data_IF_093652366086
#
_entry.id   IF_093652366086
#
_cell.length_a   1.000
_cell.length_b   1.000
_cell.length_c   1.000
_cell.angle_alpha   90.00
_cell.angle_beta   90.00
_cell.angle_gamma   90.00
#
_symmetry.space_group_name_H-M   'P 1'
#
loop_
_entity.id
_entity.type
_entity.pdbx_description
1 polymer ?
#
# COMPACT_ATOMS: atom_id res chain seq x y z
N UNK A 1 15.04 -11.11 -12.99
CA UNK A 1 14.65 -10.19 -12.14
C UNK A 1 13.82 -10.54 -10.99
N UNK A 2 14.35 -10.87 -9.78
CA UNK A 2 13.54 -11.37 -8.70
C UNK A 2 12.19 -9.96 -7.86
N UNK A 3 11.18 -10.53 -7.87
CA UNK A 3 10.00 -10.15 -6.88
C UNK A 3 9.84 -10.19 -5.65
N UNK A 4 10.11 -8.90 -5.08
CA UNK A 4 9.68 -8.78 -3.34
C UNK A 4 8.41 -7.91 -3.11
N UNK A 5 7.91 -7.76 -2.02
CA UNK A 5 7.52 -6.78 -2.07
C UNK A 5 7.54 -5.26 -1.71
N UNK A 6 9.45 -4.91 -1.92
CA UNK A 6 9.11 -3.35 -1.58
C UNK A 6 9.35 -3.01 -3.29
N UNK A 7 9.29 -4.08 -4.32
CA UNK A 7 9.53 -3.74 -5.49
C UNK A 7 8.61 -4.43 -6.67
N UNK A 8 7.67 -5.25 -5.96
CA UNK A 8 6.18 -5.49 -6.70
C UNK A 8 5.38 -4.16 -7.74
N UNK A 9 4.93 -3.47 -6.92
CA UNK A 9 4.22 -2.27 -7.30
C UNK A 9 5.24 -1.57 -8.34
N UNK A 10 6.50 -1.07 -8.64
CA UNK A 10 7.20 -0.64 -9.51
C UNK A 10 7.34 -1.71 -10.54
N UNK A 11 7.71 -2.74 -10.19
CA UNK A 11 8.29 -3.84 -11.46
C UNK A 11 6.80 -3.72 -12.10
N UNK A 12 5.83 -4.15 -11.61
CA UNK A 12 4.41 -4.68 -12.29
C UNK A 12 3.67 -3.24 -12.99
N UNK A 13 3.95 -2.33 -12.95
CA UNK A 13 3.42 -0.88 -13.85
C UNK A 13 3.13 -1.08 -15.21
N UNK A 14 4.07 -2.04 -15.93
CA UNK A 14 4.70 -2.55 -17.19
C UNK A 14 3.48 -3.74 -17.93
N UNK A 15 2.92 -3.83 -16.92
CA UNK A 15 2.88 -5.28 -17.11
C UNK A 15 1.08 -5.62 -17.39
N UNK A 16 0.65 -6.09 -18.11
CA UNK A 16 -1.05 -6.33 -18.54
C UNK A 16 -1.42 -7.24 -17.57
N UNK A 17 -2.17 -7.26 -16.53
CA UNK A 17 -2.38 -8.21 -15.77
C UNK A 17 -3.71 -9.24 -16.39
N UNK A 18 -4.54 -7.97 -17.87
CA UNK A 18 -5.69 -9.03 -18.28
C UNK A 18 -5.55 -10.75 -18.78
N UNK A 19 -3.92 -10.86 -18.97
CA UNK A 19 -3.34 -11.53 -20.18
C UNK A 19 -2.83 -13.01 -19.15
N UNK A 20 -2.73 -12.64 -17.88
CA UNK A 20 -2.39 -13.79 -16.71
C UNK A 20 -3.09 -14.73 -16.70
N UNK A 21 -2.69 -16.06 -15.75
CA UNK A 21 -3.43 -16.59 -15.45
C UNK A 21 -4.30 -15.95 -13.95
N UNK A 22 -5.61 -16.59 -14.10
CA UNK A 22 -6.43 -16.03 -12.78
C UNK A 22 -6.25 -15.70 -11.30
N UNK A 23 -5.15 -16.84 -11.24
CA UNK A 23 -4.68 -16.83 -9.61
C UNK A 23 -3.98 -15.53 -9.60
N UNK A 24 -3.28 -14.90 -10.58
CA UNK A 24 -2.21 -14.05 -10.78
C UNK A 24 -2.96 -12.68 -10.88
N UNK A 25 -3.90 -12.73 -11.56
CA UNK A 25 -5.10 -11.34 -11.53
C UNK A 25 -5.63 -11.41 -10.12
N UNK A 26 -6.54 -13.02 -9.64
CA UNK A 26 -6.94 -11.92 -8.41
C UNK A 26 -5.72 -11.81 -7.18
N UNK A 27 -4.84 -12.54 -6.91
CA UNK A 27 -3.59 -11.78 -6.27
C UNK A 27 -3.32 -11.01 -6.43
N UNK A 28 -2.96 -9.78 -7.33
CA UNK A 28 -2.98 -8.93 -8.02
C UNK A 28 -3.53 -8.13 -7.52
N UNK A 29 -4.95 -7.89 -7.55
CA UNK A 29 -5.75 -7.06 -6.99
C UNK A 29 -6.20 -6.90 -5.71
N UNK A 30 -5.48 -8.38 -4.88
CA UNK A 30 -5.94 -8.53 -2.95
C UNK A 30 -4.31 -8.16 -2.67
N UNK A 31 -2.95 -7.98 -3.49
CA UNK A 31 -1.63 -7.08 -3.25
C UNK A 31 -1.87 -6.43 -2.43
N UNK A 32 -2.28 -5.14 -2.57
CA UNK A 32 -2.13 -3.66 -1.93
C UNK A 32 -2.71 -4.17 -0.25
N UNK A 33 -3.79 -4.84 -0.21
CA UNK A 33 -4.48 -5.37 0.98
C UNK A 33 -3.46 -6.19 1.70
N UNK A 34 -3.37 -6.82 1.24
CA UNK A 34 -2.30 -8.14 2.05
C UNK A 34 -0.38 -7.73 2.28
N UNK A 35 0.07 -6.98 1.49
CA UNK A 35 1.18 -6.28 1.77
C UNK A 35 1.77 -5.88 3.28
N UNK A 36 0.51 -5.46 3.57
CA UNK A 36 0.86 -4.56 5.28
C UNK A 36 0.78 -5.74 6.27
N UNK A 37 0.92 -7.26 6.06
CA UNK A 37 1.05 -8.33 6.59
C UNK A 37 2.12 -9.13 6.23
N UNK A 38 2.70 -8.93 5.61
CA UNK A 38 3.56 -9.56 4.59
C UNK A 38 5.14 -10.31 5.50
N UNK A 39 5.54 -9.90 6.60
CA UNK A 39 6.21 -9.92 7.60
C UNK A 39 5.58 -10.68 8.78
N UNK A 40 4.45 -10.22 9.13
CA UNK A 40 3.24 -10.65 10.58
C UNK A 40 2.91 -12.12 9.98
N UNK A 41 2.65 -12.53 8.97
CA UNK A 41 1.32 -13.79 8.95
C UNK A 41 2.63 -14.89 7.49
N UNK A 42 3.40 -15.99 8.16
CA UNK A 42 3.47 -17.31 7.48
C UNK A 42 2.67 -17.33 6.06
N UNK A 43 1.60 -17.69 6.14
CA UNK A 43 0.55 -17.65 4.98
C UNK A 43 0.87 -17.21 4.00
N UNK A 44 0.22 -15.73 4.36
CA UNK A 44 0.41 -14.03 3.41
C UNK A 44 1.43 -14.42 3.00
N UNK A 45 2.52 -14.11 3.91
CA UNK A 45 3.89 -14.37 3.22
C UNK A 45 3.95 -15.35 1.72
N UNK A 46 3.81 -17.09 2.06
CA UNK A 46 3.84 -17.48 1.30
C UNK A 46 3.05 -17.71 -0.43
N UNK A 47 1.45 -17.18 0.10
CA UNK A 47 0.99 -16.48 -0.79
C UNK A 47 1.32 -15.54 -1.62
N UNK A 48 1.73 -14.14 -1.12
CA UNK A 48 2.59 -13.32 -1.76
C UNK A 48 3.81 -13.69 -2.44
N UNK A 49 4.61 -14.70 -2.03
CA UNK A 49 5.85 -15.00 -2.67
C UNK A 49 5.63 -16.20 -4.04
N UNK A 50 4.32 -16.99 -3.78
CA UNK A 50 4.18 -17.57 -4.63
C UNK A 50 3.33 -16.95 -5.94
N UNK A 51 2.59 -16.11 -5.75
CA UNK A 51 2.12 -14.96 -6.11
C UNK A 51 3.61 -14.02 -7.49
N UNK A 52 4.75 -14.09 -6.50
CA UNK A 52 5.46 -13.21 -7.30
C UNK A 52 6.21 -14.53 -8.02
N UNK A 53 6.38 -16.12 -7.51
CA UNK A 53 6.50 -16.46 -8.57
C UNK A 53 6.24 -16.72 -9.79
N UNK A 54 4.72 -16.74 -10.02
CA UNK A 54 3.64 -16.69 -11.01
C UNK A 54 4.00 -15.84 -12.02
N UNK A 55 4.50 -14.33 -11.13
CA UNK A 55 4.46 -12.77 -11.68
C UNK A 55 5.94 -13.08 -12.78
N UNK A 56 7.47 -13.07 -11.94
CA UNK A 56 8.50 -13.14 -11.97
C UNK A 56 8.90 -13.91 -13.83
N UNK A 57 8.24 -14.88 -14.23
CA UNK A 57 8.52 -15.38 -15.58
C UNK A 57 7.94 -14.49 -16.50
N UNK A 58 6.89 -13.88 -16.37
CA UNK A 58 5.98 -12.55 -17.40
C UNK A 58 6.71 -11.46 -18.16
N UNK A 59 7.51 -11.03 -16.20
CA UNK A 59 8.09 -10.12 -16.99
C UNK A 59 9.24 -9.87 -17.23
N UNK A 60 10.37 -11.40 -17.53
CA UNK A 60 11.27 -11.60 -18.40
C UNK A 60 10.95 -11.87 -19.70
N UNK A 61 9.20 -12.08 -20.51
CA UNK A 61 8.96 -11.85 -21.52
C UNK A 61 8.34 -10.61 -22.15
N UNK A 62 8.09 -9.74 -21.12
CA UNK A 62 7.93 -7.96 -21.34
C UNK A 62 9.13 -7.63 -21.96
N UNK A 63 10.13 -8.49 -21.63
CA UNK A 63 11.80 -8.23 -22.01
C UNK A 63 12.31 -8.11 -22.96
N UNK A 64 11.86 -9.48 -23.34
CA UNK A 64 11.90 -10.28 -24.96
C UNK A 64 11.09 -9.40 -26.22
N UNK A 65 9.82 -9.06 -25.54
CA UNK A 65 9.21 -8.52 -26.76
C UNK A 65 9.65 -7.44 -27.54
N UNK A 66 10.45 -6.62 -27.01
CA UNK A 66 10.51 -5.40 -27.77
C UNK A 66 11.38 -5.37 -28.78
N UNK A 67 11.93 -6.58 -28.92
CA UNK A 67 12.47 -6.99 -30.62
C UNK A 67 11.87 -8.35 -31.49
N UNK A 68 10.86 -8.09 -31.85
CA UNK A 68 10.18 -8.71 -32.93
C UNK A 68 9.23 -7.86 -33.94
N UNK A 69 9.75 -7.35 -34.98
CA UNK A 69 9.94 -6.14 -36.09
C UNK A 69 8.28 -6.69 -36.40
N UNK A 70 7.79 -5.50 -36.60
CA UNK A 70 6.10 -5.54 -37.62
C UNK A 70 6.85 -6.30 -38.99
N UNK A 71 5.52 -7.12 -39.05
CA UNK A 71 5.22 -7.25 -40.42
C UNK A 71 3.68 -7.82 -40.70
N UNK A 72 2.93 -7.00 -41.37
CA UNK A 72 1.85 -6.93 -41.57
C UNK A 72 1.73 -7.27 -42.66
N UNK A 73 1.21 -8.11 -43.89
CA UNK A 73 0.30 -7.31 -44.48
C UNK A 73 -1.61 -8.26 -44.43
N UNK A 74 -2.18 -7.57 -44.69
CA UNK A 74 -3.57 -7.24 -45.59
C UNK A 74 -4.63 -8.36 -45.75
N UNK A 75 -5.78 -8.20 -45.29
CA UNK A 75 -7.11 -8.08 -46.09
C UNK A 75 -8.27 -9.26 -46.06
N UNK A 76 -9.75 -8.69 -46.15
CA UNK A 76 -10.77 -9.32 -46.48
C UNK A 76 -11.10 -10.32 -45.31
N UNK A 77 -12.41 -10.26 -45.01
CA UNK A 77 -13.53 -9.82 -45.89
C UNK A 77 -14.96 -9.13 -45.13
N UNK A 78 -15.84 -8.33 -45.64
CA UNK A 78 -17.27 -7.51 -45.04
C UNK A 78 -18.15 -8.58 -44.52
N UNK A 79 -18.82 -7.66 -43.69
CA UNK A 79 -20.00 -7.69 -43.40
C UNK A 79 -20.39 -6.51 -42.88
N UNK A 80 -21.77 -5.61 -43.56
CA UNK A 80 -22.32 -4.36 -43.29
C UNK A 80 -23.36 -4.83 -42.37
N UNK A 81 -23.76 -3.79 -41.27
CA UNK A 81 -24.77 -3.40 -41.12
C UNK A 81 -25.03 -1.98 -40.35
N UNK A 82 -26.57 -1.43 -40.69
CA UNK A 82 -26.31 0.29 -40.69
C UNK A 82 -26.16 0.85 -38.94
N UNK A 83 -25.44 2.24 -38.94
CA UNK A 83 -25.52 3.20 -39.12
C UNK A 83 -27.40 3.59 -38.41
N UNK A 84 -27.01 4.18 -37.39
CA UNK A 84 -27.92 4.79 -36.87
C UNK A 84 -27.14 6.08 -35.99
N UNK A 85 -27.80 7.37 -36.14
CA UNK A 85 -27.63 8.69 -36.30
C UNK A 85 -27.44 9.21 -34.60
N UNK A 86 -26.29 10.13 -33.97
CA UNK A 86 -26.47 11.64 -33.24
C UNK A 86 -25.46 11.67 -32.47
N UNK A 87 -24.62 12.83 -33.42
CA UNK A 87 -24.00 14.20 -33.08
C UNK A 87 -25.14 14.21 -31.92
N UNK A 88 -24.69 14.25 -30.35
CA UNK A 88 -24.36 15.55 -29.20
C UNK A 88 -22.93 15.28 -28.53
N UNK A 89 -22.23 16.58 -29.07
CA UNK A 89 -21.56 17.23 -28.53
C UNK A 89 -22.03 17.10 -26.62
N UNK A 90 -21.56 16.80 -25.68
CA UNK A 90 -21.96 16.94 -24.53
C UNK A 90 -20.62 17.37 -23.71
N UNK A 91 -20.34 18.84 -23.59
CA UNK A 91 -19.14 19.97 -22.82
C UNK A 91 -18.96 18.88 -21.82
N UNK A 92 -17.33 18.62 -21.42
CA UNK A 92 -16.95 18.43 -20.40
C UNK A 92 -17.21 19.54 -19.15
N UNK A 93 -18.20 19.66 -18.55
CA UNK A 93 -17.84 20.59 -17.38
C UNK A 93 -16.82 19.99 -16.55
N UNK A 94 -15.59 20.64 -15.79
CA UNK A 94 -14.94 20.11 -14.86
C UNK A 94 -15.85 20.54 -13.13
N UNK A 95 -16.01 19.35 -12.79
CA UNK A 95 -16.15 18.66 -11.67
C UNK A 95 -15.43 19.58 -10.51
N UNK A 96 -15.80 20.90 -10.29
CA UNK A 96 -14.79 21.35 -8.90
C UNK A 96 -14.43 20.37 -7.99
N UNK A 97 -13.73 19.65 -7.71
CA UNK A 97 -12.97 18.99 -6.73
C UNK A 97 -13.39 19.85 -5.25
N UNK A 98 -14.20 19.75 -4.71
CA UNK A 98 -14.53 20.87 -3.18
C UNK A 98 -13.43 20.20 -2.53
N UNK A 99 -12.63 20.32 -2.10
CA UNK A 99 -11.72 20.75 -1.14
C UNK A 99 -12.14 20.51 -0.11
N UNK A 100 -12.82 19.49 0.63
CA UNK A 100 -12.81 19.10 2.23
C UNK A 100 -12.10 19.53 3.01
N UNK A 101 -12.09 20.52 3.72
CA UNK A 101 -11.52 21.60 5.18
C UNK A 101 -11.01 20.52 5.70
N UNK A 102 -9.74 19.89 5.59
CA UNK A 102 -9.40 18.95 6.61
C UNK A 102 -9.08 19.41 7.81
N UNK A 103 -10.27 19.11 8.89
CA UNK A 103 -10.47 19.19 10.08
C UNK A 103 -8.61 18.61 10.86
N UNK A 104 -8.17 19.78 11.16
CA UNK A 104 -6.50 19.62 11.71
C UNK A 104 -6.54 18.91 13.39
N UNK A 105 -7.03 17.64 13.42
CA UNK A 105 -7.20 16.75 14.06
C UNK A 105 -5.93 16.60 14.15
N UNK A 106 -4.79 16.45 15.42
CA UNK A 106 -3.62 15.76 15.65
C UNK A 106 -3.61 14.13 15.84
N UNK A 107 -3.56 13.64 14.48
CA UNK A 107 -3.63 12.12 14.58
C UNK A 107 -2.51 11.63 15.39
N UNK A 108 -2.70 10.40 16.31
CA UNK A 108 -1.87 9.95 17.43
C UNK A 108 -0.66 9.28 16.14
N UNK A 109 0.72 10.40 16.36
CA UNK A 109 1.57 10.08 15.29
C UNK A 109 2.50 8.78 15.57
N UNK A 110 2.08 7.50 15.28
CA UNK A 110 3.01 6.09 16.09
C UNK A 110 3.67 5.98 14.82
N UNK A 111 4.82 5.03 15.65
CA UNK A 111 5.86 4.73 14.41
C UNK A 111 5.75 3.62 13.83
N UNK A 112 4.51 2.91 14.57
CA UNK A 112 4.40 1.63 14.04
C UNK A 112 2.66 1.52 14.60
N UNK A 113 2.02 1.13 12.98
CA UNK A 113 0.59 1.36 13.33
C UNK A 113 0.33 -0.03 13.88
N UNK A 114 -0.63 -0.02 15.07
CA UNK A 114 -0.74 -1.10 15.63
C UNK A 114 -1.49 -2.51 15.27
N UNK A 115 -1.28 -3.61 15.52
CA UNK A 115 -1.83 -4.50 14.60
C UNK A 115 -3.75 -4.55 14.67
N UNK A 116 -3.76 -4.42 15.81
CA UNK A 116 -5.41 -3.90 15.71
C UNK A 116 -5.98 -2.70 14.86
N UNK A 117 -5.45 -1.87 14.84
CA UNK A 117 -5.51 -0.57 13.16
C UNK A 117 -5.82 -1.10 12.03
N UNK A 118 -4.55 -1.74 11.85
CA UNK A 118 -4.38 -2.17 10.71
C UNK A 118 -5.45 -3.55 10.02
N UNK A 119 -5.52 -4.21 10.99
CA UNK A 119 -7.21 -5.15 11.11
C UNK A 119 -8.45 -4.11 10.64
N UNK A 120 -8.69 -3.25 11.79
CA UNK A 120 -9.68 -1.93 11.25
C UNK A 120 -9.24 -1.44 10.37
N UNK A 121 -8.39 -0.73 9.83
CA UNK A 121 -8.33 -0.55 8.38
C UNK A 121 -8.58 -1.58 7.44
N UNK A 122 -8.09 -2.52 6.99
CA UNK A 122 -8.03 -3.51 6.20
C UNK A 122 -9.93 -3.67 5.64
N UNK A 123 -10.41 -3.94 7.10
CA UNK A 123 -12.06 -4.30 7.29
C UNK A 123 -12.82 -3.27 6.67
N UNK A 124 -12.38 -2.10 6.90
CA UNK A 124 -12.68 -1.07 6.18
C UNK A 124 -12.46 -0.50 4.87
N UNK A 125 -11.43 -1.03 4.09
CA UNK A 125 -10.95 -1.28 2.88
C UNK A 125 -11.72 -2.43 2.10
N UNK A 126 -12.30 -3.42 2.62
CA UNK A 126 -13.25 -4.33 2.00
C UNK A 126 -14.71 -4.04 1.72
N UNK A 127 -15.10 -2.51 2.79
CA UNK A 127 -16.41 -2.36 2.45
C UNK A 127 -17.08 -1.60 0.95
N UNK A 128 -17.94 -2.06 0.10
CA UNK A 128 -18.16 -1.45 -0.98
C UNK A 128 -17.76 -2.28 -1.99
N UNK A 129 -16.42 -3.11 -1.92
CA UNK A 129 -15.39 -3.91 -2.92
C UNK A 129 -16.23 -4.98 -2.96
N UNK A 130 -15.89 -5.80 -3.50
CA UNK A 130 -15.99 -7.31 -4.35
C UNK A 130 -15.11 -7.51 -3.36
N UNK A 131 -15.44 -8.82 -2.68
CA UNK A 131 -14.36 -9.59 -1.54
C UNK A 131 -14.12 -10.78 -2.08
N UNK A 132 -13.50 -11.41 -2.39
CA UNK A 132 -13.34 -13.37 -2.43
C UNK A 132 -13.51 -13.80 -0.87
N UNK A 133 -13.77 -14.90 -0.98
CA UNK A 133 -13.93 -16.02 -0.04
C UNK A 133 -12.77 -16.03 0.59
N UNK A 134 -11.49 -16.03 0.13
CA UNK A 134 -10.01 -16.02 0.52
C UNK A 134 -9.36 -14.73 1.20
N UNK A 135 -10.20 -13.93 0.79
CA UNK A 135 -9.94 -12.28 1.32
C UNK A 135 -10.30 -12.44 2.94
N UNK A 136 -11.50 -12.44 3.22
CA UNK A 136 -12.48 -13.31 3.89
C UNK A 136 -11.35 -13.98 5.19
N UNK A 137 -11.41 -15.39 4.63
CA UNK A 137 -11.05 -16.41 5.25
C UNK A 137 -9.55 -15.54 5.82
N UNK A 138 -8.43 -15.07 5.19
CA UNK A 138 -7.56 -14.58 5.28
C UNK A 138 -7.25 -13.72 6.82
N UNK A 139 -8.32 -12.37 6.36
CA UNK A 139 -8.47 -11.16 7.25
C UNK A 139 -8.81 -11.72 8.70
N UNK A 140 -9.89 -13.32 8.81
CA UNK A 140 -10.66 -13.87 9.61
C UNK A 140 -9.19 -14.43 10.55
N UNK A 141 -8.22 -15.46 9.60
CA UNK A 141 -7.04 -15.89 10.34
C UNK A 141 -6.53 -15.09 10.96
N UNK A 142 -5.76 -14.07 10.88
CA UNK A 142 -5.32 -13.42 11.18
C UNK A 142 -5.61 -12.38 12.45
N UNK A 143 -6.52 -12.34 12.82
CA UNK A 143 -7.29 -12.29 13.99
C UNK A 143 -7.36 -13.00 15.33
N UNK A 144 -7.57 -14.70 14.86
CA UNK A 144 -7.58 -15.90 15.66
C UNK A 144 -5.93 -16.24 15.49
N UNK A 145 -5.00 -15.30 14.67
CA UNK A 145 -3.47 -15.92 15.39
C UNK A 145 -3.33 -14.77 15.92
N UNK A 146 -3.73 -13.59 16.02
CA UNK A 146 -3.46 -12.54 16.81
C UNK A 146 -3.68 -12.84 18.36
N UNK A 147 -5.04 -13.42 18.40
CA UNK A 147 -5.48 -13.66 19.88
C UNK A 147 -5.18 -14.91 20.29
N UNK A 148 -4.68 -16.14 19.67
CA UNK A 148 -4.06 -17.47 20.03
C UNK A 148 -2.25 -16.56 20.88
N UNK A 149 -1.67 -16.07 20.23
CA UNK A 149 -0.51 -14.98 20.36
C UNK A 149 -0.92 -14.24 21.54
N UNK A 150 -1.69 -13.93 22.14
CA UNK A 150 -2.39 -12.65 23.26
C UNK A 150 -1.97 -11.96 22.48
N UNK A 151 -1.33 -11.33 21.21
CA UNK A 151 -0.82 -9.92 21.09
C UNK A 151 -2.03 -8.86 20.58
N UNK A 152 -3.49 -9.65 20.65
CA UNK A 152 -5.22 -9.07 20.78
C UNK A 152 -5.51 -9.35 22.39
N UNK A 153 -5.47 -8.48 23.22
CA UNK A 153 -5.96 -8.86 24.45
C UNK A 153 -6.99 -8.40 24.86
N UNK A 154 -8.24 -9.04 25.77
CA UNK A 154 -9.36 -7.91 26.06
C UNK A 154 -9.35 -6.90 26.79
N UNK A 155 -7.79 -6.85 27.49
CA UNK A 155 -7.47 -5.56 27.78
C UNK A 155 -7.09 -4.44 26.78
N UNK A 156 -6.42 -4.80 25.60
CA UNK A 156 -6.58 -3.63 24.80
C UNK A 156 -7.66 -2.63 24.25
N UNK A 157 -7.02 -1.66 24.29
CA UNK A 157 -8.22 -0.57 23.55
C UNK A 157 -9.25 -0.59 22.65
N UNK A 158 -9.02 -1.25 21.50
CA UNK A 158 -9.83 -1.85 20.44
C UNK A 158 -10.12 -3.55 20.11
N UNK A 159 -10.13 -3.66 21.48
CA UNK A 159 -10.45 -5.04 21.22
C UNK A 159 -12.10 -6.23 21.47
N UNK A 160 -12.81 -5.03 21.57
CA UNK A 160 -14.09 -5.06 21.19
C UNK A 160 -14.72 -4.99 20.14
N UNK A 161 -13.73 -3.68 19.18
CA UNK A 161 -14.07 -3.35 17.86
C UNK A 161 -13.47 -4.75 17.09
N UNK A 162 -12.74 -5.48 17.47
CA UNK A 162 -11.73 -6.45 16.44
C UNK A 162 -12.63 -7.54 16.82
N UNK A 163 -13.48 -7.96 17.87
CA UNK A 163 -14.21 -8.90 18.19
C UNK A 163 -15.51 -8.72 17.42
N UNK A 164 -16.34 -7.76 17.40
CA UNK A 164 -17.12 -7.59 16.09
C UNK A 164 -16.76 -7.82 14.94
N UNK A 165 -15.64 -7.56 14.05
CA UNK A 165 -15.58 -7.56 13.59
C UNK A 165 -15.06 -9.15 12.50
N UNK A 166 -14.67 -10.01 13.85
CA UNK A 166 -14.21 -11.23 14.00
C UNK A 166 -15.21 -12.14 13.94
N UNK A 167 -16.48 -11.64 14.56
CA UNK A 167 -17.76 -12.45 14.07
C UNK A 167 -18.76 -12.02 12.62
N UNK A 168 -18.42 -10.63 12.65
CA UNK A 168 -19.01 -10.40 11.61
C UNK A 168 -18.39 -10.93 9.72
N UNK A 169 -16.82 -11.29 10.14
CA UNK A 169 -15.91 -12.16 9.40
C UNK A 169 -16.68 -13.43 9.49
N UNK A 170 -16.24 -14.12 9.93
CA UNK A 170 -16.96 -15.36 10.55
C UNK A 170 -18.37 -15.32 9.71
N UNK A 171 -19.43 -15.07 10.32
CA UNK A 171 -20.85 -14.63 9.55
C UNK A 171 -20.72 -14.86 8.12
N UNK A 172 -20.38 -13.60 7.68
CA UNK A 172 -19.95 -13.59 5.92
C UNK A 172 -19.67 -14.69 5.83
N UNK A 173 -18.26 -15.43 5.79
CA UNK A 173 -17.52 -16.59 5.53
C UNK A 173 -18.64 -17.71 5.81
N UNK A 174 -19.62 -17.89 6.07
CA UNK A 174 -20.41 -18.58 6.26
C UNK A 174 -21.61 -18.46 5.16
N UNK A 175 -22.08 -17.46 4.91
CA UNK A 175 -23.06 -17.14 4.19
C UNK A 175 -22.58 -16.84 2.51
N UNK A 176 -21.60 -16.73 2.64
CA UNK A 176 -20.68 -15.93 1.20
C UNK A 176 -20.45 -17.71 0.30
N UNK A 177 -20.75 -17.56 -0.77
CA UNK A 177 -19.98 -18.24 -2.03
C UNK A 177 -18.94 -17.96 -2.15
N UNK A 178 -18.22 -18.37 -3.76
CA UNK A 178 -17.43 -17.73 -4.35
C UNK A 178 -16.41 -16.11 -3.83
N UNK A 179 -17.61 -15.18 -3.88
CA UNK A 179 -17.54 -13.87 -3.90
C UNK A 179 -19.06 -12.87 -3.33
N UNK A 180 -19.18 -12.01 -2.20
CA UNK A 180 -19.88 -11.17 -2.05
C UNK A 180 -19.26 -9.68 -2.23
N UNK A 181 -20.50 -8.81 -2.16
CA UNK A 181 -20.01 -7.75 -2.07
C UNK A 181 -20.09 -7.06 -0.55
N UNK A 182 -19.19 -7.18 0.16
CA UNK A 182 -19.05 -6.52 1.40
C UNK A 182 -19.38 -5.31 1.81
N UNK A 183 -20.82 -5.36 2.51
CA UNK A 183 -21.54 -3.98 3.31
C UNK A 183 -21.28 -3.50 4.47
N UNK A 184 -20.37 -2.64 4.79
CA UNK A 184 -20.83 -2.55 6.56
C UNK A 184 -21.52 -1.53 7.05
N UNK A 185 -22.55 -1.66 8.02
CA UNK A 185 -23.25 -0.28 8.82
C UNK A 185 -22.61 0.59 8.77
N UNK A 186 -22.98 2.08 8.17
CA UNK A 186 -22.76 3.23 8.40
C UNK A 186 -22.20 3.86 9.86
N UNK A 187 -22.80 3.25 10.77
CA UNK A 187 -22.63 3.72 11.79
C UNK A 187 -21.31 3.20 12.74
N UNK A 188 -20.93 1.79 12.12
CA UNK A 188 -19.72 0.99 12.93
C UNK A 188 -18.61 1.73 11.79
N UNK A 189 -18.43 1.48 10.60
CA UNK A 189 -17.82 2.62 9.60
C UNK A 189 -16.93 3.79 10.32
N UNK A 190 -17.84 4.63 10.14
CA UNK A 190 -17.61 5.87 10.69
C UNK A 190 -17.15 5.97 11.81
N UNK A 191 -17.74 5.04 12.98
CA UNK A 191 -16.64 4.65 14.14
C UNK A 191 -15.62 3.87 14.16
N UNK A 192 -15.13 3.32 12.99
CA UNK A 192 -14.20 2.16 12.75
C UNK A 192 -12.95 3.57 11.90
N UNK A 193 -13.53 4.05 10.83
CA UNK A 193 -13.01 5.11 10.32
C UNK A 193 -11.95 6.42 11.33
N UNK A 194 -13.06 6.62 11.68
CA UNK A 194 -12.25 7.59 13.24
C UNK A 194 -11.01 7.08 14.03
N UNK A 195 -10.78 5.95 14.34
CA UNK A 195 -9.99 4.87 14.76
C UNK A 195 -9.00 4.92 13.99
N UNK A 196 -9.09 4.71 12.47
CA UNK A 196 -7.96 4.61 11.77
C UNK A 196 -7.50 6.66 11.40
N UNK A 197 -7.92 7.06 11.00
CA UNK A 197 -7.48 8.38 11.02
C UNK A 197 -7.03 8.97 12.26
N UNK A 198 -7.38 8.90 13.39
CA UNK A 198 -6.79 9.28 14.33
C UNK A 198 -5.41 8.00 14.71
N UNK A 199 -5.11 7.17 13.86
CA UNK A 199 -3.70 6.40 14.26
C UNK A 199 -3.23 6.77 12.47
N UNK A 200 -2.86 7.59 11.85
CA UNK A 200 -1.92 8.18 10.82
C UNK A 200 -0.53 8.27 10.98
N UNK A 201 0.54 7.08 10.28
CA UNK A 201 1.42 6.99 10.24
C UNK A 201 2.08 8.33 9.47
N UNK A 202 2.86 9.27 10.18
CA UNK A 202 2.86 10.25 9.68
C UNK A 202 3.63 10.86 8.59
N UNK A 203 3.36 11.35 7.43
CA UNK A 203 4.01 10.98 6.06
C UNK A 203 5.34 11.29 6.79
N UNK A 204 5.79 12.39 7.42
CA UNK A 204 7.68 12.67 7.87
C UNK A 204 7.88 11.26 8.10
N UNK A 205 7.47 10.75 9.36
CA UNK A 205 7.72 9.12 9.72
C UNK A 205 8.40 8.39 8.72
N UNK A 206 7.07 8.11 7.34
CA UNK A 206 7.08 7.26 6.81
C UNK A 206 8.52 7.45 5.51
N UNK A 207 8.43 8.96 5.32
CA UNK A 207 9.68 9.62 4.61
C UNK A 207 10.94 9.04 5.45
N UNK A 208 11.24 9.22 6.19
CA UNK A 208 12.70 8.80 7.38
C UNK A 208 12.70 7.12 7.68
N UNK A 209 11.81 6.14 7.73
CA UNK A 209 11.56 5.08 7.24
C UNK A 209 12.24 4.66 6.10
N UNK A 210 11.49 5.15 5.21
CA UNK A 210 11.93 4.82 3.36
C UNK A 210 13.59 4.99 3.36
N UNK A 211 14.49 6.29 4.31
CA UNK A 211 15.02 6.64 3.79
C UNK A 211 16.29 5.28 5.15
N UNK A 212 15.83 5.24 6.13
CA UNK A 212 16.70 4.12 6.40
C UNK A 212 16.74 3.04 6.32
N UNK A 213 15.59 2.48 5.34
CA UNK A 213 14.95 0.98 4.41
C UNK A 213 16.75 1.11 3.04
N UNK A 214 16.60 2.58 3.16
CA UNK A 214 18.11 2.62 2.12
C UNK A 214 19.28 2.50 2.14
N UNK A 215 19.18 2.85 3.22
CA UNK A 215 20.93 2.93 3.74
C UNK A 215 21.99 0.92 3.75
N UNK A 216 22.51 1.01 3.33
CA UNK A 216 23.37 -0.35 2.96
C UNK A 216 22.86 -0.61 0.87
N UNK A 217 22.25 0.11 0.47
CA UNK A 217 21.84 -0.40 -1.04
C UNK A 217 21.07 0.79 -1.91
N UNK A 218 21.49 2.10 -1.71
CA UNK A 218 20.93 3.22 -1.96
C UNK A 218 21.56 3.03 -3.24
N UNK A 219 21.05 3.48 -4.23
CA UNK A 219 21.51 4.12 -5.54
C UNK A 219 21.35 5.51 -5.65
N UNK A 220 21.93 6.40 -7.01
CA UNK A 220 21.63 7.90 -7.33
C UNK A 220 20.07 7.83 -7.60
N UNK A 221 20.01 6.96 -8.15
CA UNK A 221 17.83 7.04 -9.12
C UNK A 221 17.38 6.66 -7.58
N UNK A 222 17.24 5.94 -6.76
CA UNK A 222 16.65 5.84 -5.29
C UNK A 222 16.92 6.86 -4.36
N UNK A 223 17.92 7.37 -4.16
CA UNK A 223 18.12 8.64 -3.76
C UNK A 223 17.42 9.83 -4.55
N UNK A 224 17.47 9.93 -5.81
CA UNK A 224 16.36 11.21 -6.18
C UNK A 224 15.05 10.94 -6.32
N UNK A 225 14.79 9.83 -6.21
CA UNK A 225 13.47 9.32 -6.12
C UNK A 225 12.63 9.61 -4.79
N UNK A 226 13.47 9.67 -4.21
CA UNK A 226 13.47 9.47 -2.09
C UNK A 226 12.96 11.21 -2.02
N UNK A 227 13.91 12.09 -2.81
CA UNK A 227 14.29 13.67 -2.64
C UNK A 227 13.30 14.35 -3.29
N UNK A 228 12.57 13.84 -4.45
CA UNK A 228 11.62 13.90 -4.78
C UNK A 228 10.02 13.82 -4.39
N UNK A 229 10.59 12.53 -3.59
CA UNK A 229 9.38 12.69 -2.64
C UNK A 229 8.63 13.15 -1.57
N UNK A 230 10.10 13.41 -0.70
CA UNK A 230 10.17 14.77 0.52
C UNK A 230 9.78 15.93 -0.50
N UNK A 231 10.25 16.91 -1.64
CA UNK A 231 10.22 17.89 -1.96
C UNK A 231 8.43 17.69 -2.60
N UNK A 232 7.85 16.89 -2.73
CA UNK A 232 6.40 17.03 -3.07
C UNK A 232 5.72 16.25 -1.46
N UNK A 233 5.82 15.88 -0.65
CA UNK A 233 5.29 15.95 0.55
C UNK A 233 5.34 17.72 0.60
N UNK A 234 6.51 18.29 1.26
CA UNK A 234 6.01 19.32 1.56
C UNK A 234 5.66 20.44 0.66
N UNK A 235 5.37 20.31 -0.85
CA UNK A 235 4.87 21.52 -1.71
C UNK A 235 3.27 20.88 -1.44
N UNK A 236 3.12 19.92 -0.98
CA UNK A 236 1.87 19.44 -0.98
C UNK A 236 1.23 19.73 0.95
N UNK A 237 1.98 20.03 1.26
CA UNK A 237 1.55 20.59 2.70
C UNK A 237 0.96 18.72 3.53
N UNK A 238 1.72 18.27 3.13
CA UNK A 238 1.75 16.50 4.10
C UNK A 238 2.53 16.50 5.19
N UNK A 239 4.01 17.59 4.90
CA UNK A 239 5.00 17.90 5.79
C UNK A 239 4.56 19.48 5.90
N UNK A 240 4.85 19.77 7.36
CA UNK A 240 4.49 20.91 7.84
C UNK A 240 5.29 21.12 9.03
N UNK A 241 6.24 22.51 9.20
CA UNK A 241 7.06 23.02 10.45
C UNK A 241 6.01 22.34 11.75
N UNK A 242 5.01 22.28 11.76
CA UNK A 242 4.21 21.94 13.03
C UNK A 242 4.09 20.51 13.37
N UNK A 243 4.93 19.12 12.69
CA UNK A 243 5.10 17.76 13.30
C UNK A 243 6.80 18.04 13.69
N UNK A 244 6.25 17.22 14.75
CA UNK A 244 7.62 16.51 15.45
C UNK A 244 8.85 16.20 14.84
N UNK A 245 8.62 15.82 13.62
CA UNK A 245 9.43 14.91 12.90
C UNK A 245 9.88 15.74 11.60
N UNK A 246 9.36 17.08 11.74
CA UNK A 246 9.99 17.55 10.75
C UNK A 246 11.43 18.20 10.26
N UNK A 247 12.19 18.23 11.57
CA UNK A 247 13.55 18.76 11.40
C UNK A 247 14.40 17.38 10.78
N UNK A 248 14.18 16.17 11.17
CA UNK A 248 14.38 15.01 10.85
C UNK A 248 14.29 14.47 9.46
N UNK A 249 13.16 15.39 9.07
CA UNK A 249 12.69 15.18 7.28
C UNK A 249 14.21 16.08 6.82
N UNK A 250 14.16 17.44 7.38
CA UNK A 250 14.94 18.46 6.44
C UNK A 250 16.58 17.60 6.66
N UNK A 251 16.99 17.02 8.03
CA UNK A 251 18.26 16.50 7.96
C UNK A 251 18.71 15.38 6.96
N UNK A 252 17.21 14.42 6.76
CA UNK A 252 16.88 13.83 5.72
C UNK A 252 17.47 14.30 4.02
N UNK A 253 16.62 15.37 4.23
CA UNK A 253 16.82 16.06 2.72
C UNK A 253 18.18 16.65 2.39
N UNK A 254 18.95 16.88 3.36
CA UNK A 254 19.66 17.52 3.47
C UNK A 254 21.58 16.80 2.92
N UNK A 255 21.04 15.16 3.59
CA UNK A 255 22.16 13.96 3.48
C UNK A 255 21.58 13.83 1.88
N UNK A 256 20.21 13.14 1.43
CA UNK A 256 20.16 12.99 0.11
C UNK A 256 21.11 13.94 -0.87
N UNK A 257 20.87 14.86 -0.56
CA UNK A 257 21.28 15.94 -1.67
C UNK A 257 23.09 16.00 -1.86
N UNK A 258 23.82 15.62 -0.27
CA UNK A 258 24.85 15.80 -0.46
C UNK A 258 25.44 14.57 -1.16
N UNK A 259 24.40 13.42 -0.89
CA UNK A 259 24.98 12.34 -1.29
C UNK A 259 25.21 12.18 -3.16
N UNK A 260 23.85 13.30 -3.34
CA UNK A 260 23.62 13.15 -5.11
C UNK A 260 24.66 14.14 -5.93
N UNK A 261 25.14 14.96 -4.61
CA UNK A 261 26.59 16.11 -4.83
C UNK A 261 27.83 15.33 -5.06
N UNK A 262 28.20 14.32 -3.95
CA UNK A 262 29.77 13.79 -3.79
C UNK A 262 29.80 12.39 -4.12
N UNK A 263 28.70 11.43 -4.20
CA UNK A 263 28.61 10.42 -4.88
C UNK A 263 29.49 9.61 -3.29
N UNK A 264 29.40 10.61 -2.18
CA UNK A 264 30.04 9.61 -0.89
C UNK A 264 28.62 9.60 -0.15
N UNK A 265 27.95 8.57 0.35
CA UNK A 265 27.39 8.97 1.99
C UNK A 265 28.31 8.81 2.95
N UNK A 266 28.29 10.28 3.47
CA UNK A 266 28.33 10.09 4.67
C UNK A 266 27.38 9.35 5.64
N UNK A 267 28.28 8.58 6.37
CA UNK A 267 27.04 7.44 7.47
C UNK A 267 27.09 8.65 8.45
N UNK A 268 26.42 9.97 8.55
CA UNK A 268 26.15 10.46 9.39
C UNK A 268 24.88 10.28 10.62
N UNK A 269 25.62 9.66 11.81
CA UNK A 269 24.70 9.83 12.54
C UNK A 269 23.04 10.79 12.66
N UNK A 270 22.15 10.60 11.73
CA UNK A 270 21.10 11.06 11.63
C UNK A 270 20.13 10.78 13.12
N UNK A 271 20.55 11.31 13.83
CA UNK A 271 20.80 10.88 15.26
C UNK A 271 19.24 9.77 15.23
N UNK A 272 20.27 8.94 15.57
CA UNK A 272 19.04 8.11 16.68
C UNK A 272 18.89 8.50 17.98
N UNK A 273 17.98 9.63 18.34
CA UNK A 273 17.82 10.32 19.35
C UNK A 273 16.43 9.48 19.98
N UNK A 274 16.37 8.06 19.14
CA UNK A 274 15.43 7.22 20.11
C UNK A 274 16.60 6.01 20.49
N UNK A 275 17.58 5.78 20.30
CA UNK A 275 18.60 4.95 20.57
C UNK A 275 20.11 5.91 21.31
N UNK A 276 19.62 6.82 21.57
CA UNK A 276 20.60 7.34 22.64
C UNK A 276 20.49 7.00 24.27
N UNK A 277 20.88 5.81 24.09
CA UNK A 277 20.78 4.53 25.23
C UNK A 277 21.36 3.31 24.96
N UNK A 278 21.04 2.53 23.03
CA UNK A 278 21.09 1.41 23.30
C UNK A 278 22.48 1.01 22.40
N UNK A 279 23.27 0.22 23.16
CA UNK A 279 24.25 -0.62 22.31
C UNK A 279 25.50 0.27 21.39
N UNK A 280 26.58 1.25 22.59
CA UNK A 280 27.38 1.32 22.00
C UNK A 280 28.37 2.68 20.75
N UNK A 281 27.09 2.96 20.75
CA UNK A 281 27.15 3.76 19.32
C UNK A 281 27.37 5.42 19.52
N UNK A 282 27.85 5.58 20.97
CA UNK A 282 28.41 7.11 21.90
C UNK A 282 29.45 7.50 22.37
N UNK A 283 30.56 7.44 21.66
CA UNK A 283 31.44 7.78 21.84
C UNK A 283 31.97 8.90 21.03
#
# INVERSE_FOLDING_TARGET
MKLTIKNYKEVTKKLDFSSLPEAAKEAHKEFDSFADFYDEDKDIKEMLDNHFKIVEPYLKDASKKSTATKKSPAKKTETKSQKSTKNVTKKAVPKKKAVSKKANRKAHEVALMPLEIKIIKRYLGMNGNKVTERQVSLLYKVIQKAATEKTIRKTNKYAEEIKKIGNDLANTYKEMGATCTFEIPDALQSKLKNIVDDYGVSPSISLIKRFINLYGNITIEKAKRLLNSIKNAKKGGKVTSTDNAYDRVNQVQKHLEEYLDSDKLLVTNIQLNGLKGFAGLGK
#
